data_IF_422932907158
#
_entry.id   IF_422932907158
#
_cell.length_a   1.000
_cell.length_b   1.000
_cell.length_c   1.000
_cell.angle_alpha   90.00
_cell.angle_beta   90.00
_cell.angle_gamma   90.00
#
_symmetry.space_group_name_H-M   'P 1'
#
loop_
_entity.id
_entity.type
_entity.pdbx_description
1 polymer ?
#
# COMPACT_ATOMS: atom_id res chain seq x y z
N UNK A 1 -39.95 -5.63 40.28
CA UNK A 1 -39.08 -4.17 39.90
C UNK A 1 -37.90 -4.35 39.45
N UNK A 2 -37.88 -4.40 37.75
CA UNK A 2 -36.75 -4.69 37.16
C UNK A 2 -35.92 -3.50 37.05
N UNK A 3 -34.73 -3.62 37.12
CA UNK A 3 -33.45 -2.05 36.81
C UNK A 3 -33.80 -2.18 35.44
N UNK A 4 -34.00 -0.84 34.68
CA UNK A 4 -34.00 -0.63 33.19
C UNK A 4 -32.56 -0.77 33.11
N UNK A 5 -32.28 -1.96 31.82
CA UNK A 5 -31.18 -1.84 31.58
C UNK A 5 -30.16 -0.46 30.38
N UNK A 6 -28.97 -0.24 31.58
CA UNK A 6 -28.62 1.10 30.91
C UNK A 6 -28.07 1.02 29.57
N UNK A 7 -28.79 1.57 28.65
CA UNK A 7 -28.41 1.41 27.06
C UNK A 7 -26.78 1.80 26.83
N UNK A 8 -25.86 0.77 26.19
CA UNK A 8 -25.14 1.54 26.12
C UNK A 8 -24.96 2.41 24.57
N UNK A 9 -24.03 3.90 24.81
CA UNK A 9 -23.70 4.94 24.21
C UNK A 9 -23.80 3.77 22.88
N UNK A 10 -24.49 4.06 21.79
CA UNK A 10 -23.68 3.61 20.34
C UNK A 10 -22.61 4.29 19.60
N UNK A 11 -21.79 3.78 19.39
CA UNK A 11 -20.58 4.30 18.77
C UNK A 11 -20.98 5.17 17.98
N UNK A 12 -20.19 6.46 18.19
CA UNK A 12 -21.00 7.86 17.03
C UNK A 12 -20.52 7.45 15.13
N UNK A 13 -19.19 5.97 15.37
CA UNK A 13 -19.01 5.28 13.64
C UNK A 13 -19.25 4.15 14.41
N UNK A 14 -20.44 3.72 12.98
CA UNK A 14 -20.59 2.01 12.55
C UNK A 14 -19.33 1.94 11.39
N UNK A 15 -18.75 0.96 12.24
CA UNK A 15 -16.83 0.63 11.74
C UNK A 15 -17.08 -0.06 10.26
N UNK A 16 -18.07 -0.63 9.84
CA UNK A 16 -19.01 -1.11 8.58
C UNK A 16 -18.98 -0.11 7.73
N UNK A 17 -19.15 1.46 7.97
CA UNK A 17 -19.14 2.27 6.75
C UNK A 17 -17.73 3.13 6.64
N UNK A 18 -17.32 3.02 7.60
CA UNK A 18 -15.37 3.22 8.09
C UNK A 18 -14.63 2.79 6.84
N UNK A 19 -15.39 1.04 6.79
CA UNK A 19 -14.70 0.19 5.99
C UNK A 19 -14.91 0.42 4.82
N UNK A 20 -16.15 0.64 4.35
CA UNK A 20 -15.98 0.58 3.00
C UNK A 20 -16.25 2.04 2.31
N UNK A 21 -16.12 3.21 3.21
CA UNK A 21 -15.61 3.96 2.75
C UNK A 21 -13.68 4.07 2.50
N UNK A 22 -13.27 3.61 3.49
CA UNK A 22 -11.92 3.24 3.14
C UNK A 22 -11.57 2.83 1.64
N UNK A 23 -12.12 1.39 2.21
CA UNK A 23 -12.20 0.80 0.33
C UNK A 23 -12.49 1.11 -0.93
N UNK A 24 -12.99 2.58 -0.97
CA UNK A 24 -13.41 3.30 -2.15
C UNK A 24 -12.40 4.08 -2.10
N UNK A 25 -12.05 5.18 -1.31
CA UNK A 25 -10.84 5.59 -1.35
C UNK A 25 -8.92 4.97 -1.70
N UNK A 26 -9.17 3.65 -1.23
CA UNK A 26 -8.52 2.54 -1.94
C UNK A 26 -7.92 2.65 -3.24
N UNK A 27 -9.72 1.68 -3.52
CA UNK A 27 -10.01 1.58 -5.32
C UNK A 27 -9.45 3.02 -6.01
N UNK A 28 -9.98 4.35 -5.88
CA UNK A 28 -9.58 5.11 -6.24
C UNK A 28 -8.33 5.49 -6.56
N UNK A 29 -7.35 5.36 -5.32
CA UNK A 29 -6.05 5.33 -5.22
C UNK A 29 -5.44 4.70 -6.05
N UNK A 30 -5.53 3.45 -6.32
CA UNK A 30 -5.11 2.32 -6.90
C UNK A 30 -5.35 2.43 -8.50
N UNK A 31 -6.66 3.17 -8.98
CA UNK A 31 -7.28 3.42 -10.67
C UNK A 31 -6.27 4.35 -10.68
N UNK A 32 -5.99 6.30 -10.30
CA UNK A 32 -4.93 6.76 -10.15
C UNK A 32 -3.35 6.17 -10.00
N UNK A 33 -2.91 5.18 -9.61
CA UNK A 33 -1.48 5.09 -10.03
C UNK A 33 -1.61 3.81 -10.96
N UNK A 34 -2.59 2.90 -11.41
CA UNK A 34 -2.40 2.52 -12.72
C UNK A 34 -3.15 3.35 -13.79
N UNK A 35 -3.75 4.40 -13.86
CA UNK A 35 -3.77 5.29 -15.02
C UNK A 35 -2.49 6.06 -15.09
N UNK A 36 -1.28 6.24 -13.95
CA UNK A 36 -0.39 7.22 -14.10
C UNK A 36 0.79 6.16 -15.13
N UNK A 37 0.93 4.87 -15.22
CA UNK A 37 1.53 3.85 -15.80
C UNK A 37 1.59 4.07 -17.40
N UNK A 38 0.14 4.40 -17.73
CA UNK A 38 -0.26 4.78 -18.75
C UNK A 38 -0.18 6.50 -19.01
N UNK A 39 0.75 7.17 -18.79
CA UNK A 39 0.45 8.53 -18.75
C UNK A 39 -0.73 9.48 -18.79
N UNK A 40 -1.96 8.82 -18.42
CA UNK A 40 -3.68 8.97 -18.46
C UNK A 40 -4.00 9.84 -17.22
N UNK A 41 -2.94 9.95 -16.18
CA UNK A 41 -3.58 10.28 -14.65
C UNK A 41 -2.85 12.01 -14.70
N UNK A 42 -2.35 12.39 -16.01
CA UNK A 42 -2.09 13.91 -15.89
C UNK A 42 -1.22 14.27 -15.25
N UNK A 43 -0.69 15.52 -14.55
CA UNK A 43 0.25 15.91 -13.75
C UNK A 43 0.51 15.14 -12.35
N UNK A 44 -0.56 15.31 -11.50
CA UNK A 44 -1.05 14.42 -10.14
C UNK A 44 -0.45 13.06 -10.70
N UNK A 45 -0.97 11.79 -11.56
CA UNK A 45 -0.32 10.88 -11.80
C UNK A 45 1.15 10.78 -12.34
N UNK A 46 2.18 11.98 -12.87
CA UNK A 46 3.90 11.96 -12.78
C UNK A 46 4.56 12.12 -11.83
N UNK A 47 4.02 13.38 -10.80
CA UNK A 47 4.41 12.98 -9.47
C UNK A 47 4.13 11.98 -8.69
N UNK A 48 2.96 11.22 -8.71
CA UNK A 48 2.63 10.03 -7.89
C UNK A 48 3.89 9.12 -8.27
N UNK A 49 3.60 8.79 -9.47
CA UNK A 49 4.48 7.96 -10.35
C UNK A 49 6.17 7.68 -10.35
N UNK A 50 6.43 8.92 -10.47
CA UNK A 50 7.69 9.21 -10.90
C UNK A 50 8.53 9.81 -9.62
N UNK A 51 8.13 10.71 -8.54
CA UNK A 51 8.66 11.40 -7.53
C UNK A 51 8.26 10.21 -6.13
N UNK A 52 7.17 9.75 -6.03
CA UNK A 52 6.85 9.04 -4.80
C UNK A 52 7.24 7.16 -5.36
N UNK A 53 6.87 7.09 -5.89
CA UNK A 53 6.77 5.44 -5.89
C UNK A 53 8.29 4.59 -6.75
N UNK A 54 8.27 5.36 -7.61
CA UNK A 54 9.67 5.21 -8.27
C UNK A 54 10.52 4.77 -7.54
N UNK A 55 11.14 6.71 -6.51
CA UNK A 55 12.13 6.79 -5.42
C UNK A 55 11.75 5.86 -4.68
N UNK A 56 10.78 5.56 -3.74
CA UNK A 56 10.42 4.48 -2.84
C UNK A 56 10.66 2.93 -3.07
N UNK A 57 10.33 2.73 -4.45
CA UNK A 57 9.85 1.50 -4.48
C UNK A 57 10.16 0.86 -5.81
N UNK A 58 10.85 1.74 -6.42
CA UNK A 58 11.50 1.40 -8.07
C UNK A 58 10.55 0.51 -8.69
N UNK A 59 11.28 -0.56 -9.29
CA UNK A 59 10.47 -1.50 -9.99
C UNK A 59 9.20 -2.21 -9.52
N UNK A 60 9.01 -1.95 -8.37
CA UNK A 60 8.40 -2.83 -7.41
C UNK A 60 6.74 -1.57 -7.19
N UNK A 61 6.88 -0.69 -7.80
CA UNK A 61 5.67 0.30 -7.86
C UNK A 61 4.62 -0.54 -8.70
N UNK A 62 4.64 -0.93 -9.89
CA UNK A 62 3.95 -1.43 -10.09
C UNK A 62 3.05 -3.08 -9.73
N UNK A 63 3.33 -3.21 -8.35
CA UNK A 63 2.81 -3.71 -7.51
C UNK A 63 1.79 -3.24 -6.61
N UNK A 64 2.11 -2.09 -6.53
CA UNK A 64 1.47 -1.12 -5.40
C UNK A 64 -0.13 -1.04 -5.81
N UNK A 65 -0.74 -1.23 -6.92
CA UNK A 65 -1.91 -1.18 -7.02
C UNK A 65 -2.51 -2.05 -6.97
N UNK A 66 -1.88 -3.21 -7.27
CA UNK A 66 -2.56 -4.86 -6.64
C UNK A 66 -2.57 -4.95 -5.46
N UNK A 67 -1.72 -4.91 -5.01
CA UNK A 67 -1.64 -4.46 -3.10
C UNK A 67 -2.90 -3.84 -2.26
N UNK A 68 -3.01 -2.33 -3.17
CA UNK A 68 -4.20 -1.53 -2.55
C UNK A 68 -5.75 -2.08 -3.42
N UNK A 69 -5.49 -3.27 -4.13
CA UNK A 69 -7.13 -3.62 -4.75
C UNK A 69 -7.26 -5.03 -3.87
N UNK A 70 -6.22 -5.51 -3.31
CA UNK A 70 -6.46 -6.63 -2.11
C UNK A 70 -6.73 -6.45 -0.96
N UNK A 71 -6.16 -4.99 -0.67
CA UNK A 71 -6.60 -4.41 0.69
C UNK A 71 -8.09 -3.69 0.58
N UNK A 72 -8.66 -3.65 -0.69
CA UNK A 72 -10.23 -2.62 -0.40
C UNK A 72 -11.00 -3.68 -1.15
N UNK A 73 -10.40 -4.94 -1.64
CA UNK A 73 -11.11 -5.98 -1.26
C UNK A 73 -11.31 -6.73 0.36
N UNK A 74 -10.45 -7.15 1.18
CA UNK A 74 -10.37 -7.50 2.16
C UNK A 74 -11.25 -6.53 2.80
N UNK A 75 -11.49 -5.55 2.67
CA UNK A 75 -12.43 -4.61 3.50
C UNK A 75 -13.58 -5.11 3.22
N UNK A 76 -14.32 -4.95 2.42
CA UNK A 76 -15.39 -5.15 1.80
C UNK A 76 -15.92 -6.60 1.79
N UNK A 77 -15.03 -7.85 1.66
CA UNK A 77 -14.91 -9.12 2.18
C UNK A 77 -16.18 -9.08 3.11
N UNK A 78 -17.05 -9.44 3.43
CA UNK A 78 -17.78 -9.84 4.70
C UNK A 78 -16.85 -11.28 5.12
N UNK A 79 -16.03 -11.07 4.99
CA UNK A 79 -15.00 -12.37 5.30
C UNK A 79 -14.85 -12.41 7.82
N UNK A 80 -15.06 -13.15 8.17
CA UNK A 80 -15.10 -13.30 9.51
C UNK A 80 -13.42 -13.41 10.29
N UNK A 81 -13.05 -12.53 9.23
CA UNK A 81 -11.64 -12.64 9.68
C UNK A 81 -11.25 -11.45 11.22
N UNK A 82 -10.55 -11.46 12.11
CA UNK A 82 -10.39 -10.94 13.49
C UNK A 82 -9.05 -10.16 12.18
N UNK A 83 -9.27 -9.45 12.34
CA UNK A 83 -8.05 -8.42 11.84
C UNK A 83 -7.29 -8.29 12.89
N UNK A 84 -5.97 -9.41 12.66
CA UNK A 84 -4.51 -8.91 13.19
C UNK A 84 -3.50 -8.02 12.58
N UNK A 85 -2.53 -7.10 13.43
CA UNK A 85 -2.12 -5.89 13.00
C UNK A 85 -0.52 -7.13 12.57
N UNK A 86 -0.66 -8.09 12.64
CA UNK A 86 0.39 -8.91 12.15
C UNK A 86 0.52 -9.74 10.49
N UNK A 87 -1.25 -9.24 9.98
CA UNK A 87 -1.08 -9.54 8.69
C UNK A 87 -0.44 -8.26 7.95
N UNK A 88 -0.73 -6.91 8.32
CA UNK A 88 -0.02 -5.78 7.82
C UNK A 88 1.31 -5.28 7.73
N UNK A 89 1.85 -5.99 9.03
CA UNK A 89 3.41 -6.40 9.62
C UNK A 89 3.68 -7.48 8.62
N UNK A 90 3.18 -8.26 8.14
CA UNK A 90 3.68 -9.10 7.00
C UNK A 90 3.60 -8.90 5.63
N UNK A 91 2.69 -8.24 5.49
CA UNK A 91 2.39 -7.25 3.99
C UNK A 91 3.85 -6.32 3.59
N UNK A 92 3.91 -5.62 4.79
CA UNK A 92 5.28 -4.48 4.85
C UNK A 92 6.68 -5.26 4.94
N UNK A 93 6.67 -6.35 5.78
CA UNK A 93 7.45 -7.02 5.42
C UNK A 93 7.98 -8.11 4.12
N UNK A 94 7.04 -8.65 3.15
CA UNK A 94 6.92 -9.11 1.96
C UNK A 94 7.19 -8.15 1.20
N UNK A 95 7.45 -6.90 1.00
CA UNK A 95 7.19 -5.64 0.02
C UNK A 95 8.48 -5.38 0.56
N UNK A 96 9.21 -4.98 1.36
CA UNK A 96 10.59 -4.70 1.57
C UNK A 96 11.72 -5.66 1.23
N UNK A 97 11.22 -6.89 1.82
CA UNK A 97 11.95 -8.19 1.10
C UNK A 97 11.99 -8.33 0.00
N UNK A 98 10.78 -8.20 -1.09
CA UNK A 98 10.78 -8.08 -2.39
C UNK A 98 11.15 -7.07 -3.25
N UNK A 99 11.56 -6.11 -2.69
CA UNK A 99 11.98 -4.93 -3.33
C UNK A 99 13.47 -4.75 -3.31
N UNK A 100 14.13 -5.72 -1.80
CA UNK A 100 15.51 -5.97 -1.85
C UNK A 100 15.87 -7.12 -2.69
N UNK A 101 15.47 -7.79 -3.04
CA UNK A 101 15.83 -8.89 -4.04
C UNK A 101 15.95 -8.32 -5.31
N UNK A 102 14.77 -7.65 -5.68
CA UNK A 102 14.69 -6.86 -7.20
C UNK A 102 16.50 -5.80 -6.87
N UNK A 103 16.85 -5.11 -6.08
CA UNK A 103 18.02 -4.89 -5.51
C UNK A 103 19.18 -5.55 -5.81
N UNK A 104 19.26 -7.05 -5.49
CA UNK A 104 20.34 -7.80 -5.92
C UNK A 104 20.84 -7.45 -7.23
N UNK A 105 20.95 -7.43 -8.50
CA UNK A 105 20.72 -7.59 -9.75
C UNK A 105 21.72 -6.12 -9.94
N UNK A 106 22.29 -5.05 -8.79
CA UNK A 106 22.39 -4.11 -8.99
C UNK A 106 24.21 -4.24 -8.49
N UNK A 107 25.00 -3.91 -9.28
CA UNK A 107 26.46 -3.89 -8.32
C UNK A 107 26.46 -3.21 -7.08
N UNK A 108 27.56 -3.29 -6.05
CA UNK A 108 27.17 -2.55 -4.49
C UNK A 108 27.76 -1.18 -5.05
N UNK A 109 28.09 -0.70 -5.87
CA UNK A 109 28.76 0.44 -6.15
C UNK A 109 27.98 1.73 -6.58
N UNK A 110 27.01 0.94 -7.51
CA UNK A 110 26.19 1.91 -8.50
C UNK A 110 24.47 2.04 -7.73
N UNK A 111 24.81 0.83 -6.29
CA UNK A 111 22.62 0.71 -6.15
C UNK A 111 22.42 1.90 -5.78
N UNK A 112 23.08 3.06 -4.89
CA UNK A 112 22.72 4.14 -4.47
C UNK A 112 22.20 5.12 -5.61
N UNK A 113 22.91 5.35 -6.62
CA UNK A 113 22.58 6.11 -8.01
C UNK A 113 21.20 5.32 -8.37
N UNK A 114 21.26 4.20 -8.62
CA UNK A 114 20.21 2.96 -9.10
C UNK A 114 19.02 3.24 -8.48
N UNK A 115 19.24 3.10 -6.76
CA UNK A 115 18.22 3.27 -6.08
C UNK A 115 17.34 5.05 -6.30
N UNK A 116 18.22 5.59 -6.36
CA UNK A 116 17.65 7.44 -6.50
C UNK A 116 16.89 7.29 -8.13
N UNK A 117 17.78 6.66 -8.89
CA UNK A 117 16.96 6.81 -10.59
C UNK A 117 15.71 6.16 -10.08
N UNK A 118 15.34 5.35 -9.51
CA UNK A 118 13.58 4.81 -8.88
C UNK A 118 14.24 2.60 -10.12
N UNK A 119 14.99 2.74 -10.21
CA UNK A 119 15.68 1.27 -10.58
C UNK A 119 16.18 0.47 -9.39
N UNK A 120 15.40 -1.09 -9.69
CA UNK A 120 15.52 -2.60 -8.61
C UNK A 120 14.49 -2.01 -7.92
N UNK A 121 14.89 -1.95 -6.41
CA UNK A 121 13.42 -1.52 -5.51
C UNK A 121 13.64 -0.51 -4.58
N UNK A 122 14.17 0.53 -5.19
CA UNK A 122 14.37 1.88 -4.71
C UNK A 122 14.89 1.74 -3.84
N UNK A 123 14.61 3.18 -2.66
CA UNK A 123 15.60 3.62 -1.84
C UNK A 123 15.33 2.42 -0.36
N UNK A 124 14.14 2.06 -0.64
CA UNK A 124 13.51 0.52 0.36
C UNK A 124 13.82 -0.77 0.05
N UNK A 125 14.60 -0.68 -1.30
CA UNK A 125 14.66 -2.15 -1.24
C UNK A 125 16.62 -1.86 -0.84
N UNK A 126 16.79 -0.77 -1.31
CA UNK A 126 18.72 -0.50 -0.77
C UNK A 126 18.85 -0.56 0.55
N UNK A 127 17.83 0.15 1.51
CA UNK A 127 18.14 0.42 2.81
C UNK A 127 17.71 -1.47 3.16
N UNK A 128 17.03 -1.95 2.55
CA UNK A 128 16.85 -3.34 3.18
C UNK A 128 18.12 -4.46 2.43
N UNK A 129 19.07 -3.81 2.27
CA UNK A 129 20.15 -4.59 1.52
C UNK A 129 21.22 -4.64 2.53
N UNK A 130 21.68 -3.22 2.99
CA UNK A 130 22.72 -2.62 3.75
C UNK A 130 22.48 -3.08 5.08
#
# INVERSE_FOLDING_TARGET
>A
MGRPKKQQPQPLRDPTLSHGVLAIVLLVVASIITLSFFDKAGTVGTIINEWILSFLFGSMRFGTPIVLIIFAWYLVADVDYTYRPTHGIGALLFFITASSLLHLQFPPADMWLEALEGHGGGVFGMLAWV
#
